data_IF_838946027049
#
_entry.id   IF_838946027049
#
_cell.length_a   1.000
_cell.length_b   1.000
_cell.length_c   1.000
_cell.angle_alpha   90.00
_cell.angle_beta   90.00
_cell.angle_gamma   90.00
#
_symmetry.space_group_name_H-M   'P 1'
#
loop_
_entity.id
_entity.type
_entity.pdbx_description
1 polymer ?
#
# COMPACT_ATOMS: atom_id res chain seq x y z
N UNK A 1 16.18 -28.70 -30.43
CA UNK A 1 15.90 -26.97 -29.88
C UNK A 1 15.31 -26.88 -29.13
N UNK A 2 15.37 -26.47 -27.60
CA UNK A 2 14.13 -26.43 -26.39
C UNK A 2 14.02 -25.03 -26.39
N UNK A 3 13.05 -24.01 -26.52
CA UNK A 3 12.98 -22.69 -26.40
C UNK A 3 12.97 -22.36 -24.91
N UNK A 4 14.18 -21.68 -24.30
CA UNK A 4 14.43 -21.25 -23.12
C UNK A 4 13.62 -20.04 -23.06
N UNK A 5 12.77 -20.47 -22.00
CA UNK A 5 11.55 -19.93 -20.87
C UNK A 5 12.09 -18.79 -20.09
N UNK A 6 12.50 -17.60 -20.90
CA UNK A 6 12.67 -16.47 -20.23
C UNK A 6 12.27 -16.03 -18.89
N UNK A 7 11.86 -17.05 -17.74
CA UNK A 7 11.35 -16.35 -16.59
C UNK A 7 12.45 -15.42 -15.86
N UNK A 8 12.43 -13.64 -15.69
CA UNK A 8 12.78 -13.07 -15.28
C UNK A 8 12.08 -13.36 -14.04
N UNK A 9 12.86 -14.25 -13.24
CA UNK A 9 12.82 -14.75 -11.33
C UNK A 9 13.18 -13.84 -10.91
N UNK A 10 12.52 -12.44 -10.48
CA UNK A 10 13.14 -11.74 -9.67
C UNK A 10 13.48 -12.37 -8.46
N UNK A 11 14.74 -12.74 -7.78
CA UNK A 11 15.05 -13.27 -6.64
C UNK A 11 13.65 -12.62 -4.97
N UNK A 12 12.79 -13.54 -5.06
CA UNK A 12 11.83 -13.26 -3.80
C UNK A 12 12.03 -13.51 -2.49
N UNK A 13 12.49 -12.81 -1.80
CA UNK A 13 12.51 -12.70 -0.44
C UNK A 13 11.29 -13.81 0.56
N UNK A 14 11.85 -13.33 1.89
CA UNK A 14 10.15 -14.18 2.49
C UNK A 14 9.06 -12.70 2.21
N UNK A 15 9.62 -11.38 1.89
CA UNK A 15 8.72 -11.02 1.16
C UNK A 15 8.27 -10.90 0.11
N UNK A 16 8.38 -11.56 -0.60
CA UNK A 16 8.28 -11.49 -2.23
C UNK A 16 8.96 -10.73 -2.87
N UNK A 17 8.01 -10.29 -3.61
CA UNK A 17 8.82 -8.54 -4.36
C UNK A 17 9.20 -7.48 -3.27
N UNK A 18 8.42 -7.20 -2.44
CA UNK A 18 9.22 -6.25 -1.66
C UNK A 18 10.51 -6.55 -1.01
N UNK A 19 11.04 -5.41 0.13
CA UNK A 19 12.86 -5.88 0.34
C UNK A 19 12.69 -5.72 2.06
N UNK A 20 11.30 -4.75 2.52
CA UNK A 20 10.85 -4.57 4.05
C UNK A 20 9.92 -4.42 4.53
N UNK A 21 9.54 -4.55 5.42
CA UNK A 21 8.29 -4.06 6.54
C UNK A 21 8.07 -3.27 7.59
N UNK A 22 7.60 -2.17 7.43
CA UNK A 22 7.77 -1.07 8.86
C UNK A 22 6.38 -0.60 9.59
N UNK A 23 6.36 -0.69 10.75
CA UNK A 23 5.42 0.12 11.53
C UNK A 23 5.70 1.51 11.72
N UNK A 24 4.82 2.73 10.52
CA UNK A 24 4.86 4.09 10.67
C UNK A 24 3.86 4.44 11.64
N UNK A 25 4.52 5.80 12.49
CA UNK A 25 3.87 6.35 13.22
C UNK A 25 3.82 5.50 14.66
N UNK A 26 2.81 6.22 15.30
CA UNK A 26 2.13 5.56 16.99
C UNK A 26 1.21 4.03 16.75
N UNK A 27 1.89 2.81 16.25
CA UNK A 27 1.51 1.72 16.15
C UNK A 27 1.24 0.78 17.40
N UNK A 28 0.14 0.58 18.00
CA UNK A 28 0.03 -0.27 19.18
C UNK A 28 0.13 -1.85 19.21
N UNK A 29 -0.29 -2.27 18.04
CA UNK A 29 0.01 -3.72 17.25
C UNK A 29 1.04 -3.81 16.73
N UNK A 30 1.78 -4.36 16.58
CA UNK A 30 2.45 -4.78 15.46
C UNK A 30 1.78 -5.39 14.43
N UNK A 31 2.42 -4.78 12.95
CA UNK A 31 1.95 -5.27 11.79
C UNK A 31 3.01 -6.64 11.43
N UNK A 32 2.22 -7.16 10.54
CA UNK A 32 3.26 -8.41 10.15
C UNK A 32 2.54 -8.31 8.49
N UNK A 33 3.48 -8.98 7.50
CA UNK A 33 3.62 -9.85 6.34
C UNK A 33 3.93 -11.15 5.95
N UNK A 34 2.96 -12.14 6.00
CA UNK A 34 3.56 -13.33 5.01
C UNK A 34 2.90 -13.43 3.68
N UNK A 35 4.02 -14.26 2.80
CA UNK A 35 3.81 -14.65 1.47
C UNK A 35 3.91 -15.52 0.78
N UNK A 36 3.29 -16.11 0.56
CA UNK A 36 3.11 -17.23 -0.49
C UNK A 36 3.20 -17.13 -1.83
N UNK A 37 4.20 -18.12 -1.69
CA UNK A 37 5.22 -17.88 -3.46
C UNK A 37 4.04 -19.06 -4.32
N UNK A 38 3.63 -19.51 -3.94
CA UNK A 38 2.69 -20.71 -4.84
C UNK A 38 1.69 -20.09 -5.64
N UNK A 39 0.60 -18.83 -4.53
CA UNK A 39 -0.17 -18.48 -4.96
C UNK A 39 0.07 -16.89 -5.54
N UNK A 40 1.03 -16.38 -4.91
CA UNK A 40 1.57 -15.24 -5.15
C UNK A 40 0.67 -14.26 -4.25
N UNK A 41 0.58 -14.56 -3.22
CA UNK A 41 -0.41 -13.77 -2.03
C UNK A 41 0.02 -12.86 -1.24
N UNK A 42 0.01 -12.03 -0.11
CA UNK A 42 0.14 -11.67 0.48
C UNK A 42 -0.52 -11.43 1.60
N UNK A 43 -0.58 -11.53 2.44
CA UNK A 43 -1.51 -11.61 4.02
C UNK A 43 -0.95 -10.23 4.89
N UNK A 44 -1.53 -9.73 5.01
CA UNK A 44 -1.27 -8.05 5.56
C UNK A 44 -1.90 -8.20 6.87
N UNK A 45 -1.15 -7.78 8.33
CA UNK A 45 -2.32 -7.19 9.60
C UNK A 45 -1.14 -6.10 10.15
N UNK A 46 -2.01 -4.85 10.07
CA UNK A 46 -1.54 -3.78 10.71
C UNK A 46 -2.96 -3.17 11.57
N UNK A 47 -2.24 -2.40 12.40
CA UNK A 47 -3.02 -1.27 13.27
C UNK A 47 -2.10 0.05 12.62
N UNK A 48 -3.19 1.07 13.41
CA UNK A 48 -2.97 2.39 13.58
C UNK A 48 -4.32 3.28 13.33
N UNK A 49 -3.84 4.46 13.67
CA UNK A 49 -5.13 5.26 13.87
C UNK A 49 -5.43 5.69 12.58
N UNK A 50 -4.52 6.35 11.79
CA UNK A 50 -5.15 6.54 10.65
C UNK A 50 -4.15 6.60 9.48
N UNK A 51 -4.79 6.75 7.93
CA UNK A 51 -3.88 7.66 7.44
C UNK A 51 -4.44 8.85 7.10
N UNK A 52 -4.24 10.13 7.93
CA UNK A 52 -5.28 11.25 7.57
C UNK A 52 -4.31 12.17 8.27
N UNK A 53 -5.27 13.29 8.50
CA UNK A 53 -4.32 14.83 8.74
C UNK A 53 -3.26 14.55 8.55
N UNK A 54 -2.21 15.16 9.61
CA UNK A 54 -0.96 15.71 9.70
C UNK A 54 0.40 14.29 9.92
N UNK A 55 -0.72 13.56 10.21
CA UNK A 55 0.45 12.54 10.36
C UNK A 55 -0.14 10.86 10.18
N UNK A 56 0.41 9.68 9.32
CA UNK A 56 0.25 8.14 9.37
C UNK A 56 0.93 7.36 10.35
N UNK A 57 -0.45 6.66 10.83
CA UNK A 57 -0.05 5.40 11.89
C UNK A 57 -0.69 4.31 10.67
N UNK A 58 0.08 3.28 10.60
CA UNK A 58 -0.10 1.87 9.88
C UNK A 58 1.05 1.11 9.95
N UNK A 59 0.88 -0.17 9.19
CA UNK A 59 2.05 -1.25 8.63
C UNK A 59 2.21 -0.82 7.03
N UNK A 60 3.16 -0.92 6.83
CA UNK A 60 3.67 -0.68 5.88
C UNK A 60 5.04 -1.86 4.94
N UNK A 61 4.48 -2.77 3.83
CA UNK A 61 5.15 -3.71 3.37
C UNK A 61 5.96 -3.34 1.84
N UNK A 62 7.16 -2.85 1.81
CA UNK A 62 7.80 -1.72 0.94
C UNK A 62 9.11 -2.56 -0.20
N UNK A 63 9.17 -1.59 -0.77
CA UNK A 63 10.45 -1.53 -1.52
C UNK A 63 11.08 -0.21 -1.92
N UNK A 64 12.27 0.25 -2.35
CA UNK A 64 12.15 1.30 -3.10
C UNK A 64 12.06 1.48 -4.32
N UNK A 65 11.41 2.65 -5.17
CA UNK A 65 11.78 2.36 -6.17
C UNK A 65 12.11 3.96 -7.09
N UNK A 66 12.74 3.97 -8.37
CA UNK A 66 13.37 4.91 -8.56
C UNK A 66 12.73 5.26 -10.23
N UNK A 67 12.17 6.36 -10.82
CA UNK A 67 11.39 6.42 -12.17
C UNK A 67 9.90 6.08 -12.23
N UNK A 68 9.73 5.66 -13.20
CA UNK A 68 8.38 5.69 -13.79
C UNK A 68 8.12 4.33 -13.42
N UNK A 69 6.61 4.18 -12.70
CA UNK A 69 6.10 2.87 -12.44
C UNK A 69 5.04 2.15 -12.86
N UNK A 70 4.19 1.51 -12.45
CA UNK A 70 2.81 0.73 -12.44
C UNK A 70 3.04 -0.06 -11.39
N UNK A 71 2.11 -0.29 -10.59
CA UNK A 71 1.89 -0.87 -9.75
C UNK A 71 0.57 -1.22 -9.51
N UNK A 72 0.36 -2.59 -9.38
CA UNK A 72 -1.17 -3.32 -9.59
C UNK A 72 -1.66 -4.63 -8.78
N UNK A 73 -2.65 -4.23 -7.78
CA UNK A 73 -3.09 -5.06 -6.75
C UNK A 73 -4.27 -5.53 -6.81
N UNK A 74 -5.15 -6.56 -6.69
CA UNK A 74 -6.20 -7.20 -6.54
C UNK A 74 -5.75 -7.50 -5.14
N UNK A 75 -6.86 -6.80 -4.42
CA UNK A 75 -7.12 -6.76 -2.76
C UNK A 75 -8.33 -6.82 -2.32
N UNK A 76 -8.38 -8.16 -0.71
CA UNK A 76 -10.04 -7.72 -0.37
C UNK A 76 -9.45 -7.69 1.75
N UNK A 77 -10.26 -7.28 2.06
CA UNK A 77 -10.38 -7.71 3.30
C UNK A 77 -10.12 -8.84 4.33
N UNK A 78 -9.74 -9.44 4.72
CA UNK A 78 -9.79 -10.87 5.33
C UNK A 78 -10.56 -10.40 6.73
N UNK A 79 -12.33 -11.11 6.32
CA UNK A 79 -13.50 -11.11 7.57
C UNK A 79 -13.83 -9.92 7.82
N UNK A 80 -14.65 -9.96 8.71
CA UNK A 80 -15.85 -9.01 9.27
C UNK A 80 -14.87 -7.87 9.96
N UNK A 81 -14.80 -6.49 9.64
CA UNK A 81 -14.57 -5.61 9.78
C UNK A 81 -15.26 -4.87 11.03
N UNK A 82 -14.64 -4.05 11.78
CA UNK A 82 -15.58 -2.96 12.71
C UNK A 82 -15.37 -1.61 12.52
N UNK A 83 -14.44 -1.55 11.60
CA UNK A 83 -14.33 -0.07 11.55
C UNK A 83 -14.18 0.45 9.75
N UNK A 84 -14.82 1.53 9.73
CA UNK A 84 -15.48 1.41 8.59
C UNK A 84 -14.52 2.36 8.01
N UNK A 85 -12.95 2.94 8.17
CA UNK A 85 -12.09 3.80 7.57
C UNK A 85 -11.31 2.78 8.01
N UNK A 86 -10.87 1.44 8.04
CA UNK A 86 -10.08 0.32 7.91
C UNK A 86 -9.57 0.19 6.74
N UNK A 87 -8.18 0.88 6.28
CA UNK A 87 -7.76 0.74 4.88
C UNK A 87 -6.48 -0.08 4.45
N UNK A 88 -7.03 -0.59 3.36
CA UNK A 88 -5.79 -1.24 2.14
C UNK A 88 -5.76 -0.13 1.20
N UNK A 89 -4.20 -0.70 0.65
CA UNK A 89 -3.92 0.15 -0.51
C UNK A 89 -2.74 0.33 -1.19
N UNK A 90 -2.29 0.35 -2.08
CA UNK A 90 -0.83 1.07 -2.38
C UNK A 90 -0.67 2.46 -1.87
N UNK A 91 1.10 2.54 -1.55
CA UNK A 91 1.16 4.17 -0.90
C UNK A 91 2.50 4.04 -1.58
N UNK A 92 3.10 5.35 -1.90
CA UNK A 92 4.27 6.08 -2.57
C UNK A 92 4.51 6.92 -1.48
N UNK A 93 5.53 7.28 -0.96
CA UNK A 93 5.99 8.16 -0.29
C UNK A 93 7.07 8.69 0.33
N UNK A 94 8.15 10.36 0.33
CA UNK A 94 9.42 10.07 0.20
C UNK A 94 10.19 9.75 1.07
N UNK A 95 9.67 9.07 2.15
CA UNK A 95 10.20 8.76 4.02
C UNK A 95 9.08 8.02 4.68
N UNK A 96 9.99 7.24 6.10
CA UNK A 96 9.01 6.65 6.40
C UNK A 96 9.10 7.32 7.63
N UNK A 97 9.10 8.79 7.43
CA UNK A 97 8.18 9.46 8.79
C UNK A 97 6.88 9.68 8.64
N UNK A 98 6.23 9.78 9.80
CA UNK A 98 4.82 9.47 9.89
C UNK A 98 3.83 10.92 9.36
N UNK A 99 4.96 12.45 9.37
CA UNK A 99 4.47 13.10 8.71
C UNK A 99 4.39 13.43 7.27
N UNK A 100 5.20 12.24 6.27
CA UNK A 100 6.23 12.52 5.36
C UNK A 100 4.94 12.58 4.24
N UNK A 101 5.45 13.05 3.01
CA UNK A 101 4.16 13.50 1.52
C UNK A 101 4.20 12.09 1.00
N UNK A 102 2.85 12.21 0.82
CA UNK A 102 2.58 10.85 0.09
C UNK A 102 1.35 10.66 -0.74
N UNK A 103 1.41 9.99 -1.37
CA UNK A 103 0.39 9.73 -2.41
C UNK A 103 -0.12 8.31 -1.99
N UNK A 104 -1.60 7.64 -1.73
CA UNK A 104 -2.03 6.58 -1.66
C UNK A 104 -3.52 6.17 -2.21
N UNK A 105 -3.63 5.45 -2.65
CA UNK A 105 -5.23 4.74 -2.62
C UNK A 105 -5.78 3.66 -1.87
N UNK A 106 -6.75 4.32 -1.45
CA UNK A 106 -7.15 3.19 -0.37
C UNK A 106 -8.61 2.64 -0.61
N UNK A 107 -8.72 1.51 -0.40
CA UNK A 107 -10.48 0.89 -0.21
C UNK A 107 -10.38 0.63 1.07
N UNK A 108 -11.73 1.24 1.72
CA UNK A 108 -12.07 1.37 2.87
C UNK A 108 -13.17 0.51 3.52
N UNK A 109 -13.25 0.07 4.51
CA UNK A 109 -13.77 -0.96 4.96
C UNK A 109 -15.43 -0.56 4.49
N UNK A 110 -15.39 0.67 4.72
CA UNK A 110 -17.37 0.99 3.92
C UNK A 110 -17.44 0.74 2.93
N UNK A 111 -16.34 0.73 2.31
CA UNK A 111 -16.11 0.84 0.37
C UNK A 111 -16.04 1.69 -0.09
N UNK A 112 -15.63 3.22 0.38
CA UNK A 112 -15.00 4.09 -0.08
C UNK A 112 -13.68 3.78 -1.27
N UNK A 113 -13.68 4.60 -2.11
CA UNK A 113 -12.68 4.05 -2.95
C UNK A 113 -12.06 5.46 -3.22
N UNK A 114 -10.64 5.54 -2.77
CA UNK A 114 -9.99 7.19 -2.40
C UNK A 114 -8.86 7.06 -3.29
N UNK A 115 -7.82 7.77 -4.44
CA UNK A 115 -6.68 8.86 -4.19
C UNK A 115 -6.62 9.54 -2.78
N UNK A 116 -6.13 9.31 -1.87
CA UNK A 116 -5.39 9.95 -0.73
C UNK A 116 -3.64 10.77 -1.16
N UNK A 117 -4.43 11.84 -0.61
CA UNK A 117 -2.33 12.38 -0.64
C UNK A 117 -2.05 13.49 0.08
N UNK A 118 -0.67 13.54 0.38
CA UNK A 118 0.15 14.83 1.43
C UNK A 118 1.12 15.58 0.73
N UNK A 119 1.10 16.80 0.37
CA UNK A 119 2.27 17.32 -0.44
C UNK A 119 3.29 17.60 0.32
N UNK A 120 3.38 18.06 1.66
CA UNK A 120 4.19 18.48 2.16
C UNK A 120 4.19 17.92 3.89
N UNK A 121 5.50 17.80 4.62
CA UNK A 121 5.56 17.19 5.80
C UNK A 121 3.99 18.02 7.02
N UNK A 122 3.96 17.04 6.76
CA UNK A 122 2.91 17.45 8.34
C UNK A 122 1.50 18.20 8.20
N UNK A 123 1.27 18.29 6.58
CA UNK A 123 -0.19 18.91 6.10
C UNK A 123 -1.40 18.08 5.93
N UNK A 124 -1.97 18.50 6.03
CA UNK A 124 -3.30 17.99 6.08
C UNK A 124 -3.75 17.56 4.73
N UNK A 125 -4.02 15.44 5.53
CA UNK A 125 -4.34 14.67 3.80
C UNK A 125 -5.35 15.50 3.06
N UNK A 126 -5.49 15.29 1.64
CA UNK A 126 -6.61 16.11 1.13
C UNK A 126 -6.98 14.60 0.45
N UNK A 127 -8.50 14.28 -0.54
CA UNK A 127 -8.88 13.51 -0.93
C UNK A 127 -9.66 13.43 -2.20
N UNK A 128 -9.48 12.54 -3.18
CA UNK A 128 -10.30 12.81 -4.58
C UNK A 128 -10.64 11.39 -4.54
N UNK A 129 -12.43 11.46 -4.68
CA UNK A 129 -12.86 10.26 -4.10
C UNK A 129 -13.19 9.58 -5.61
N UNK A 130 -13.14 8.49 -6.13
CA UNK A 130 -13.12 7.25 -6.99
C UNK A 130 -14.73 7.33 -7.38
N UNK A 131 -15.26 7.43 -8.62
CA UNK A 131 -17.00 7.26 -8.75
C UNK A 131 -17.01 5.92 -8.17
N UNK A 132 -16.66 4.71 -8.26
CA UNK A 132 -16.58 3.35 -7.98
C UNK A 132 -16.39 3.28 -6.46
N UNK A 133 -17.41 2.64 -5.98
CA UNK A 133 -16.88 1.98 -4.24
C UNK A 133 -17.24 0.56 -4.19
N UNK A 134 -16.37 -0.06 -3.50
CA UNK A 134 -15.89 -1.49 -3.63
C UNK A 134 -14.70 -2.09 -4.51
N UNK A 135 -13.94 -1.63 -4.98
CA UNK A 135 -12.91 -1.93 -5.49
C UNK A 135 -12.02 -2.90 -5.20
N UNK A 136 -12.09 -4.08 -5.96
CA UNK A 136 -11.17 -5.02 -5.70
C UNK A 136 -9.57 -5.17 -6.48
N UNK A 137 -9.63 -4.69 -7.69
CA UNK A 137 -8.59 -4.15 -8.36
C UNK A 137 -8.03 -2.72 -8.45
N UNK A 138 -6.60 -2.40 -7.38
CA UNK A 138 -6.25 -1.14 -7.24
C UNK A 138 -4.34 -1.28 -8.58
N UNK A 139 -4.73 0.16 -9.55
CA UNK A 139 -3.64 0.37 -9.65
C UNK A 139 -3.33 1.91 -9.88
N UNK A 140 -1.92 1.95 -9.62
CA UNK A 140 -1.49 3.20 -9.60
C UNK A 140 -0.06 3.28 -10.31
N UNK A 141 -0.14 4.66 -10.76
CA UNK A 141 1.10 5.01 -11.92
C UNK A 141 1.82 6.20 -11.42
N UNK A 142 3.38 6.07 -11.40
CA UNK A 142 4.01 7.31 -11.09
C UNK A 142 4.40 7.37 -13.15
N UNK A 143 4.56 8.64 -13.61
CA UNK A 143 5.28 8.76 -14.79
C UNK A 143 5.83 10.64 -14.87
N UNK A 144 6.97 10.50 -15.17
CA UNK A 144 7.55 11.93 -15.61
C UNK A 144 8.42 11.87 -13.79
N UNK A 145 8.63 13.64 -13.62
CA UNK A 145 9.79 13.66 -12.74
C UNK A 145 9.03 14.56 -11.99
N UNK A 146 7.26 14.59 -11.95
CA UNK A 146 6.63 14.78 -10.45
C UNK A 146 6.08 14.01 -9.52
#
# INVERSE_FOLDING_TARGET
MNPTNLGIGLPTGPLGLFTQQTDVGAVRHPGACTYDAASQTYTISGAGANIWNDHDDFHFVWKQLTGNFIVTMQAEFAGQGVNAHRKLGWMVRSSLAADSPNVSTGIHGDGLTSLQFRRTPGAQTEEIRAPITHADVIQLERRGDT
#
